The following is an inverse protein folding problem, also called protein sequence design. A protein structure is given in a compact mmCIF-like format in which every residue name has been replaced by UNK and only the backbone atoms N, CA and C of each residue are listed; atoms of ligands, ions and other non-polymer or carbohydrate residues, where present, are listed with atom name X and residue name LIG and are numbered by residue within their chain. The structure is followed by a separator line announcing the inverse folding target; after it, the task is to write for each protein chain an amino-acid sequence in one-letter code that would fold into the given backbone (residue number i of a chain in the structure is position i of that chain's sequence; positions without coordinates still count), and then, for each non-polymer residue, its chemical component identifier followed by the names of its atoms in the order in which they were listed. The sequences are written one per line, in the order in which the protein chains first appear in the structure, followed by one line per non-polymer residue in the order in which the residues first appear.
data_IF_473409406828
#
_entry.id   IF_473409406828
#
_cell.length_a   1.000
_cell.length_b   1.000
_cell.length_c   1.000
_cell.angle_alpha   90.00
_cell.angle_beta   90.00
_cell.angle_gamma   90.00
#
_symmetry.space_group_name_H-M   'P 1'
#
loop_
_entity.id
_entity.type
_entity.pdbx_description
1 polymer ?
#
# COMPACT_ATOMS: atom_id res chain seq x y z
N UNK A 1 48.63 -20.78 -60.43
CA UNK A 1 48.15 -21.60 -61.80
C UNK A 1 47.31 -22.46 -61.51
N UNK A 2 46.19 -22.84 -62.04
CA UNK A 2 44.53 -23.71 -61.98
C UNK A 2 43.73 -22.96 -61.11
N UNK A 3 42.85 -22.29 -61.80
CA UNK A 3 41.63 -22.79 -62.77
C UNK A 3 40.44 -23.05 -62.48
N UNK A 4 39.05 -22.01 -62.62
CA UNK A 4 37.77 -21.90 -62.84
C UNK A 4 36.57 -23.14 -62.15
N UNK A 5 35.61 -21.75 -62.61
CA UNK A 5 34.14 -22.26 -62.53
C UNK A 5 33.48 -23.11 -61.43
N UNK A 6 32.53 -22.18 -60.65
CA UNK A 6 31.30 -22.08 -60.98
C UNK A 6 30.21 -23.38 -60.74
N UNK A 7 29.44 -23.33 -59.92
CA UNK A 7 28.18 -24.23 -59.94
C UNK A 7 27.35 -24.06 -58.78
N UNK A 8 26.17 -23.13 -58.90
CA UNK A 8 24.62 -23.81 -59.03
C UNK A 8 24.47 -24.81 -58.32
N UNK A 9 23.34 -24.88 -57.13
CA UNK A 9 21.96 -24.72 -57.55
C UNK A 9 21.23 -24.07 -56.53
N UNK A 10 19.91 -23.13 -56.62
CA UNK A 10 19.17 -22.98 -55.94
C UNK A 10 18.66 -24.14 -55.86
N UNK A 11 18.36 -25.12 -54.58
CA UNK A 11 17.53 -26.28 -54.06
C UNK A 11 16.82 -25.71 -52.68
N UNK A 12 15.73 -24.93 -53.00
CA UNK A 12 14.08 -25.50 -52.50
C UNK A 12 14.58 -25.41 -50.87
N UNK A 13 13.96 -24.51 -50.26
CA UNK A 13 12.86 -24.10 -49.70
C UNK A 13 11.86 -25.44 -49.16
N UNK A 14 11.66 -25.18 -47.63
CA UNK A 14 10.96 -26.03 -46.78
C UNK A 14 11.14 -27.16 -46.13
N UNK A 15 11.25 -27.05 -44.64
CA UNK A 15 10.62 -27.59 -43.87
C UNK A 15 11.14 -27.74 -42.20
N UNK A 16 11.94 -26.89 -41.76
CA UNK A 16 12.55 -27.14 -40.60
C UNK A 16 12.44 -25.68 -39.56
N UNK A 17 11.39 -24.71 -39.37
CA UNK A 17 11.70 -23.75 -39.08
C UNK A 17 10.26 -23.40 -38.14
N UNK A 18 9.75 -24.91 -38.26
CA UNK A 18 8.18 -24.39 -37.35
C UNK A 18 8.34 -24.98 -35.78
N UNK A 19 9.16 -26.07 -35.50
CA UNK A 19 8.83 -26.87 -34.25
C UNK A 19 9.75 -25.89 -33.14
N UNK A 20 10.66 -25.22 -33.56
CA UNK A 20 11.77 -24.82 -32.04
C UNK A 20 11.57 -23.51 -31.69
N UNK A 21 10.47 -23.02 -32.27
CA UNK A 21 10.97 -21.47 -31.58
C UNK A 21 9.20 -21.39 -31.27
N UNK A 22 8.39 -22.60 -31.06
CA UNK A 22 7.47 -22.36 -29.75
C UNK A 22 7.48 -22.60 -28.17
N UNK A 23 8.69 -23.42 -28.13
CA UNK A 23 9.26 -24.34 -27.02
C UNK A 23 9.37 -22.94 -25.87
N UNK A 24 10.15 -21.94 -26.60
CA UNK A 24 11.24 -20.94 -25.52
C UNK A 24 10.45 -20.00 -25.18
N UNK A 25 9.14 -19.62 -26.12
CA UNK A 25 8.65 -18.71 -25.52
C UNK A 25 7.29 -18.51 -24.54
N UNK A 26 7.69 -20.16 -23.79
CA UNK A 26 6.75 -20.40 -23.01
C UNK A 26 6.63 -20.18 -21.63
N UNK A 27 8.51 -19.79 -21.73
CA UNK A 27 8.53 -19.71 -19.77
C UNK A 27 9.09 -18.52 -19.42
N UNK A 28 8.74 -17.55 -20.28
CA UNK A 28 8.54 -15.82 -19.30
C UNK A 28 7.00 -15.52 -18.46
N UNK A 29 5.94 -16.44 -18.82
CA UNK A 29 5.25 -16.28 -17.80
C UNK A 29 4.86 -16.75 -16.69
N UNK A 30 6.02 -15.91 -16.02
CA UNK A 30 5.83 -15.98 -14.53
C UNK A 30 4.65 -14.92 -14.03
N UNK A 31 3.65 -15.50 -13.71
CA UNK A 31 2.86 -14.56 -12.76
C UNK A 31 3.59 -13.95 -11.47
N UNK A 32 4.06 -13.02 -12.04
CA UNK A 32 4.26 -12.35 -10.25
C UNK A 32 2.81 -12.35 -9.37
N UNK A 33 2.63 -12.84 -8.59
CA UNK A 33 1.62 -13.40 -7.99
C UNK A 33 1.82 -11.69 -6.37
N UNK A 34 1.13 -10.66 -6.60
CA UNK A 34 1.42 -9.46 -6.02
C UNK A 34 0.77 -10.11 -4.68
N UNK A 35 1.80 -10.32 -3.82
CA UNK A 35 1.57 -10.40 -2.32
C UNK A 35 0.86 -9.37 -1.76
N UNK A 36 -0.37 -9.53 -1.59
CA UNK A 36 -1.63 -8.21 -0.76
C UNK A 36 -0.99 -9.00 0.88
N UNK A 37 -0.12 -7.99 1.23
CA UNK A 37 0.22 -8.26 2.56
C UNK A 37 -0.76 -8.45 3.35
N UNK A 38 -0.62 -9.21 4.38
CA UNK A 38 -1.83 -9.32 5.67
C UNK A 38 -1.47 -7.93 6.49
N UNK A 39 -1.15 -6.69 5.98
CA UNK A 39 -0.51 -5.76 6.88
C UNK A 39 -2.10 -4.73 7.22
N UNK A 40 -3.13 -5.46 6.20
CA UNK A 40 -4.70 -4.61 6.13
C UNK A 40 -5.10 -4.34 7.44
N UNK A 41 -5.10 -5.34 8.06
CA UNK A 41 -5.88 -5.59 9.58
C UNK A 41 -5.44 -4.78 10.20
N UNK A 42 -4.34 -4.52 10.79
CA UNK A 42 -4.02 -3.15 11.31
C UNK A 42 -3.50 -1.65 10.80
N UNK A 43 -3.74 -1.88 10.03
CA UNK A 43 -3.64 -0.31 8.75
C UNK A 43 -5.36 0.36 8.47
N UNK A 44 -5.30 1.58 9.32
CA UNK A 44 -6.68 2.24 9.23
C UNK A 44 -6.46 3.60 8.32
N UNK A 45 -6.76 3.64 7.14
CA UNK A 45 -6.81 4.13 6.02
C UNK A 45 -7.60 5.10 6.15
N UNK A 46 -7.85 6.13 5.02
CA UNK A 46 -9.01 7.31 4.82
C UNK A 46 -9.52 7.81 6.28
N UNK A 47 -8.43 8.32 7.41
CA UNK A 47 -8.80 8.92 8.48
C UNK A 47 -9.15 10.50 8.43
N UNK A 48 -10.20 11.09 7.39
CA UNK A 48 -9.94 12.66 7.42
C UNK A 48 -9.97 13.18 8.54
N UNK A 49 -9.44 14.57 8.91
CA UNK A 49 -9.65 15.39 9.95
C UNK A 49 -9.48 16.55 9.42
N UNK A 50 -10.04 17.58 9.91
CA UNK A 50 -10.49 19.00 9.97
C UNK A 50 -10.62 19.55 10.88
N UNK A 51 -9.31 20.48 11.66
CA UNK A 51 -9.45 21.04 12.77
C UNK A 51 -9.31 22.48 12.81
N UNK A 52 -9.71 23.55 13.49
CA UNK A 52 -9.59 25.01 13.05
C UNK A 52 -9.15 24.94 14.96
N UNK A 53 -8.08 26.08 15.02
CA UNK A 53 -7.68 26.41 16.17
C UNK A 53 -7.11 28.08 16.37
N UNK A 54 -6.32 28.75 17.32
CA UNK A 54 -5.46 29.97 17.52
C UNK A 54 -4.76 30.04 16.61
N UNK A 55 -3.46 29.35 15.69
CA UNK A 55 -2.98 29.33 14.74
C UNK A 55 -3.02 28.05 14.34
N UNK A 56 -1.91 27.69 13.09
CA UNK A 56 -2.03 26.66 12.03
C UNK A 56 -1.19 25.80 12.61
N UNK A 57 -0.11 25.86 13.98
CA UNK A 57 0.41 24.65 14.65
C UNK A 57 -0.37 24.06 15.59
N UNK A 58 -1.18 25.01 16.29
CA UNK A 58 -2.07 24.24 17.13
C UNK A 58 -2.92 23.47 16.44
N UNK A 59 -3.16 23.73 14.88
CA UNK A 59 -4.68 23.13 14.44
C UNK A 59 -4.10 21.73 14.08
N UNK A 60 -3.02 21.36 13.80
CA UNK A 60 -2.18 20.71 13.15
C UNK A 60 -2.00 19.52 14.32
N UNK A 61 -1.63 20.44 15.84
CA UNK A 61 -1.68 19.18 16.47
C UNK A 61 -3.06 18.64 17.13
N UNK A 62 -3.99 19.21 17.57
CA UNK A 62 -4.96 18.81 17.58
C UNK A 62 -5.65 17.99 16.34
N UNK A 63 -5.76 18.30 15.14
CA UNK A 63 -6.25 17.37 14.10
C UNK A 63 -5.39 15.89 13.94
N UNK A 64 -4.04 16.22 15.12
CA UNK A 64 -3.41 14.55 15.01
C UNK A 64 -4.19 14.18 16.21
N UNK A 65 -4.40 14.71 16.97
CA UNK A 65 -4.90 13.78 18.17
C UNK A 65 -5.98 13.51 17.82
N UNK A 66 -7.03 14.37 17.27
CA UNK A 66 -8.02 13.67 16.87
C UNK A 66 -8.15 12.45 15.91
N UNK A 67 -7.00 12.38 15.02
CA UNK A 67 -6.79 11.38 13.65
C UNK A 67 -6.48 10.09 14.25
N UNK A 68 -5.68 10.26 15.30
CA UNK A 68 -4.97 9.04 16.06
C UNK A 68 -6.10 8.50 16.74
N UNK A 69 -7.19 8.82 17.51
CA UNK A 69 -8.03 8.78 18.82
C UNK A 69 -9.75 7.64 17.49
N UNK A 70 -9.60 8.31 16.15
CA UNK A 70 -10.34 8.17 15.33
C UNK A 70 -9.95 6.63 14.79
N UNK A 71 -8.51 6.95 14.27
CA UNK A 71 -7.80 5.60 13.90
C UNK A 71 -8.78 4.32 14.70
N UNK A 72 -7.73 5.22 16.06
CA UNK A 72 -7.69 3.43 17.11
C UNK A 72 -8.73 3.21 17.30
N UNK A 73 -10.05 4.06 16.99
CA UNK A 73 -11.62 3.39 17.40
C UNK A 73 -12.07 2.29 16.33
N UNK A 74 -11.93 3.05 15.03
CA UNK A 74 -11.85 2.35 13.79
C UNK A 74 -11.33 0.88 14.05
N UNK A 75 -10.13 1.21 14.49
CA UNK A 75 -9.52 -0.74 14.66
C UNK A 75 -10.37 -1.78 15.99
N UNK A 76 -10.84 -1.20 16.87
CA UNK A 76 -10.85 -1.59 18.26
C UNK A 76 -12.67 -1.95 17.45
N UNK A 77 -13.36 -1.26 16.54
CA UNK A 77 -14.51 -1.67 15.90
C UNK A 77 -14.25 -2.63 15.11
N UNK A 78 -13.11 -3.06 14.48
CA UNK A 78 -12.94 -4.26 13.76
C UNK A 78 -12.56 -4.98 14.95
N UNK A 79 -11.85 -5.13 15.75
CA UNK A 79 -10.96 -6.44 16.35
C UNK A 79 -12.35 -6.64 17.44
N UNK A 80 -12.62 -6.00 18.33
CA UNK A 80 -13.99 -6.23 19.13
C UNK A 80 -15.10 -6.68 18.29
N UNK A 81 -15.91 -7.70 19.70
CA UNK A 81 -16.79 -8.15 19.57
C UNK A 81 -17.86 -7.24 19.44
N UNK A 82 -19.12 -7.16 19.54
CA UNK A 82 -20.22 -6.10 19.78
C UNK A 82 -20.25 -5.71 21.56
N UNK A 83 -20.37 -7.05 21.88
CA UNK A 83 -20.60 -7.22 23.62
C UNK A 83 -19.47 -6.33 24.48
N UNK A 84 -17.90 -6.42 23.56
CA UNK A 84 -16.91 -5.76 24.42
C UNK A 84 -16.65 -4.66 23.66
N UNK A 85 -17.21 -4.16 22.48
CA UNK A 85 -17.18 -2.84 22.14
C UNK A 85 -18.11 -1.65 23.11
N UNK A 86 -19.41 -2.30 23.91
CA UNK A 86 -19.94 -1.63 24.74
C UNK A 86 -18.98 -1.68 26.23
N UNK A 87 -18.03 -2.28 26.62
CA UNK A 87 -17.52 -2.23 28.20
C UNK A 87 -15.93 -1.45 27.45
N UNK A 88 -15.46 -1.21 26.01
CA UNK A 88 -14.38 -0.59 25.80
C UNK A 88 -14.32 1.01 26.09
N UNK A 89 -13.59 1.16 26.68
CA UNK A 89 -12.92 2.74 27.00
C UNK A 89 -11.91 2.73 26.10
N UNK A 90 -11.78 3.81 25.09
CA UNK A 90 -10.48 4.15 24.41
C UNK A 90 -9.60 4.96 25.36
N UNK A 91 -8.18 4.32 25.27
CA UNK A 91 -7.19 4.69 25.75
C UNK A 91 -7.31 6.17 25.79
N UNK A 92 -5.53 6.45 27.05
CA UNK A 92 -5.45 7.88 26.26
C UNK A 92 -4.81 8.32 25.59
N UNK A 93 -4.57 9.91 24.79
CA UNK A 93 -3.95 9.68 23.42
C UNK A 93 -2.71 9.56 23.44
N UNK A 94 -1.93 9.63 24.21
CA UNK A 94 -0.04 9.19 24.82
C UNK A 94 -0.01 7.64 24.74
N UNK A 95 -1.43 6.43 24.95
CA UNK A 95 -1.31 5.46 25.24
C UNK A 95 -1.23 4.95 23.74
N UNK A 96 -2.44 5.42 22.68
CA UNK A 96 -2.45 5.16 22.01
C UNK A 96 -0.97 5.88 20.69
N UNK A 97 -0.70 6.96 21.08
CA UNK A 97 0.32 6.83 20.29
C UNK A 97 1.78 6.11 20.07
N UNK A 98 1.92 5.36 21.25
CA UNK A 98 2.65 4.47 21.24
C UNK A 98 2.47 2.83 20.87
N UNK A 99 1.25 2.63 20.51
CA UNK A 99 0.71 1.56 19.18
C UNK A 99 0.87 1.97 18.33
N UNK A 100 1.05 2.93 17.30
CA UNK A 100 1.22 3.57 16.41
C UNK A 100 2.56 3.55 15.77
N UNK A 101 2.62 1.80 15.12
CA UNK A 101 4.03 1.73 14.72
C UNK A 101 4.53 3.08 13.56
N UNK A 102 3.53 3.51 12.45
CA UNK A 102 3.90 4.64 11.76
C UNK A 102 2.47 5.43 11.17
N UNK A 103 2.73 6.61 10.32
CA UNK A 103 1.69 7.25 9.90
C UNK A 103 1.49 7.83 8.52
N UNK A 104 0.77 7.83 7.45
CA UNK A 104 0.83 8.57 6.60
C UNK A 104 0.16 9.74 6.31
N UNK A 105 0.28 10.70 6.10
CA UNK A 105 -0.54 11.80 6.11
C UNK A 105 -0.91 12.24 4.44
N UNK A 106 -2.33 12.26 3.41
CA UNK A 106 -2.52 12.80 2.75
C UNK A 106 -3.40 14.18 2.24
N UNK A 107 -3.35 14.46 1.15
CA UNK A 107 -4.08 15.65 1.21
C UNK A 107 -4.16 16.56 1.88
N UNK A 108 -2.62 17.00 2.32
CA UNK A 108 -2.59 18.22 3.99
C UNK A 108 -2.79 19.67 3.30
N UNK A 109 -3.83 20.07 4.08
CA UNK A 109 -4.08 21.20 3.44
C UNK A 109 -4.06 22.46 4.98
N UNK A 110 -3.02 23.52 5.09
CA UNK A 110 -2.88 24.23 5.84
C UNK A 110 -3.27 25.45 5.96
N UNK A 111 -3.76 26.32 6.44
CA UNK A 111 -4.53 27.60 6.47
C UNK A 111 -3.69 28.57 7.67
N UNK A 112 -4.04 29.41 7.95
CA UNK A 112 -3.51 30.68 8.75
C UNK A 112 -3.88 29.81 10.62
N UNK A 113 -5.94 29.24 10.61
CA UNK A 113 -6.02 28.57 11.92
C UNK A 113 -6.30 27.62 11.47
N UNK A 114 -6.19 27.02 10.48
CA UNK A 114 -7.25 25.45 10.07
C UNK A 114 -6.38 24.75 9.37
N UNK A 115 -6.58 23.15 9.68
CA UNK A 115 -5.65 22.52 8.96
C UNK A 115 -6.84 20.96 8.83
N UNK A 116 -6.41 20.53 7.44
CA UNK A 116 -7.23 19.68 7.07
C UNK A 116 -6.28 18.34 6.19
N UNK A 117 -6.47 17.32 6.36
CA UNK A 117 -5.66 16.16 6.08
C UNK A 117 -6.56 14.93 6.45
N UNK A 118 -6.03 13.89 5.67
CA UNK A 118 -6.34 12.23 5.56
C UNK A 118 -4.96 11.77 5.57
N UNK A 119 -5.04 10.85 6.96
CA UNK A 119 -4.29 10.16 7.91
C UNK A 119 -4.80 8.65 7.40
N UNK A 120 -3.55 7.97 6.79
CA UNK A 120 -3.26 6.29 7.07
C UNK A 120 -2.33 5.87 8.41
N UNK A 121 -3.11 5.66 9.36
CA UNK A 121 -2.42 4.73 10.56
C UNK A 121 -2.01 3.19 10.39
N UNK A 122 -0.58 3.11 10.72
CA UNK A 122 -0.38 1.93 11.04
C UNK A 122 0.23 1.49 12.24
N UNK A 123 -1.08 0.57 13.29
CA UNK A 123 -0.34 -0.10 14.46
C UNK A 123 0.36 -1.38 14.40
N UNK A 124 1.17 -1.30 15.49
CA UNK A 124 1.75 -2.49 16.16
C UNK A 124 0.88 -3.72 16.28
N UNK A 125 1.31 -4.98 15.55
CA UNK A 125 0.75 -5.66 15.72
C UNK A 125 0.62 -6.63 16.96
N UNK A 126 2.24 -6.48 17.56
CA UNK A 126 2.58 -6.84 19.02
C UNK A 126 2.06 -5.68 19.95
N UNK A 127 1.27 -5.36 19.62
CA UNK A 127 1.29 -4.26 20.99
C UNK A 127 -0.69 -3.69 21.11
N UNK A 128 -1.58 -4.90 20.11
CA UNK A 128 -2.94 -3.87 20.15
C UNK A 128 -3.89 -5.54 20.75
#
# INVERSE_FOLDING_TARGET
MAIFYKGFQVFRTGFVSAGFVLGFLMLLTVPCFSAFAQSSLYTVDQVSVDAQAENALKAREKAFEEAQVQAFNTLAQRMLSEGELSSFKAPEVSAISTLVQDFEVRNEKLSATRYSAVYTFRFKENSV
#
